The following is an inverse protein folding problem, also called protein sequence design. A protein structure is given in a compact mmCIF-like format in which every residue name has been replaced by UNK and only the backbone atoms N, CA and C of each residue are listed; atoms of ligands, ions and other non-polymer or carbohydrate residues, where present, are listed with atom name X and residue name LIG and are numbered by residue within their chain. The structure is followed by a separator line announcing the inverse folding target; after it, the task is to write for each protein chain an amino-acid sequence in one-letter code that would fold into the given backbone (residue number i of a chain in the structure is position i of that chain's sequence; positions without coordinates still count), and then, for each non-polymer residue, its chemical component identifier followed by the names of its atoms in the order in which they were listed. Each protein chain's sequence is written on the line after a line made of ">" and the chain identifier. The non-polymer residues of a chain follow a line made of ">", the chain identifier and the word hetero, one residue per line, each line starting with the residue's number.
data_IF_822363352648
#
_entry.id   IF_822363352648
#
_cell.length_a   1.000
_cell.length_b   1.000
_cell.length_c   1.000
_cell.angle_alpha   90.00
_cell.angle_beta   90.00
_cell.angle_gamma   90.00
#
_symmetry.space_group_name_H-M   'P 1'
#
loop_
_entity.id
_entity.type
_entity.pdbx_description
1 polymer ?
#
# COMPACT_ATOMS: atom_id res chain seq x y z
N UNK A 1 41.42 0.29 -4.20
CA UNK A 1 40.22 0.68 -3.71
C UNK A 1 39.54 0.42 -5.56
N UNK A 2 39.59 1.17 -6.61
CA UNK A 2 38.58 1.11 -7.68
C UNK A 2 37.99 -0.19 -7.98
N UNK A 3 38.92 -1.13 -7.92
CA UNK A 3 38.02 -2.24 -8.65
C UNK A 3 37.70 -3.19 -7.97
N UNK A 4 37.60 -3.04 -6.51
CA UNK A 4 36.59 -3.79 -5.55
C UNK A 4 34.77 -3.37 -5.25
N UNK A 5 35.32 -1.97 -5.15
CA UNK A 5 33.93 -0.88 -5.48
C UNK A 5 32.88 -1.31 -6.78
N UNK A 6 33.67 -1.25 -7.69
CA UNK A 6 32.73 -1.50 -9.07
C UNK A 6 32.29 -2.76 -9.55
N UNK A 7 33.19 -3.95 -8.57
CA UNK A 7 32.75 -5.38 -8.07
C UNK A 7 31.29 -5.56 -7.39
N UNK A 8 31.09 -4.91 -6.56
CA UNK A 8 30.14 -4.79 -5.74
C UNK A 8 28.88 -4.11 -6.04
N UNK A 9 29.18 -3.00 -6.94
CA UNK A 9 28.16 -1.98 -7.93
C UNK A 9 27.16 -3.04 -9.02
N UNK A 10 28.39 -3.76 -9.28
CA UNK A 10 27.58 -4.66 -10.87
C UNK A 10 27.17 -5.96 -10.44
N UNK A 11 27.78 -6.49 -9.05
CA UNK A 11 26.85 -7.40 -8.41
C UNK A 11 25.71 -7.05 -8.23
N UNK A 12 25.23 -6.21 -7.39
CA UNK A 12 24.23 -5.36 -6.59
C UNK A 12 23.48 -5.03 -7.60
N UNK A 13 23.60 -4.19 -9.17
CA UNK A 13 22.94 -4.37 -9.99
C UNK A 13 22.05 -5.13 -11.14
N UNK A 14 22.96 -6.29 -11.17
CA UNK A 14 22.73 -7.63 -11.20
C UNK A 14 20.81 -8.29 -10.53
N UNK A 15 21.52 -8.33 -9.12
CA UNK A 15 20.40 -8.58 -8.07
C UNK A 15 19.07 -7.47 -8.62
N UNK A 16 19.60 -6.02 -8.64
CA UNK A 16 18.47 -5.36 -8.98
C UNK A 16 17.67 -5.35 -10.23
N UNK A 17 18.48 -5.85 -11.21
CA UNK A 17 17.49 -6.47 -12.75
C UNK A 17 16.56 -7.28 -11.92
N UNK A 18 17.44 -8.10 -11.70
CA UNK A 18 16.59 -10.03 -11.48
C UNK A 18 15.65 -9.64 -10.71
N UNK A 19 15.66 -9.01 -9.48
CA UNK A 19 14.58 -8.69 -8.04
C UNK A 19 13.29 -7.75 -8.74
N UNK A 20 13.39 -7.09 -9.63
CA UNK A 20 12.61 -6.40 -10.22
C UNK A 20 11.99 -6.88 -12.05
N UNK A 21 12.62 -7.97 -12.25
CA UNK A 21 12.15 -8.35 -13.64
C UNK A 21 12.39 -7.60 -14.73
N UNK A 22 13.58 -7.10 -14.79
CA UNK A 22 13.79 -6.03 -15.33
C UNK A 22 14.24 -6.37 -16.97
N UNK A 23 14.39 -5.99 -17.76
CA UNK A 23 15.11 -6.52 -19.19
C UNK A 23 16.50 -5.42 -18.98
N UNK A 24 17.38 -5.93 -19.86
CA UNK A 24 18.62 -4.93 -19.80
C UNK A 24 18.43 -3.29 -20.49
N UNK A 25 17.44 -3.63 -21.67
CA UNK A 25 16.85 -2.46 -22.38
C UNK A 25 16.24 -1.41 -21.65
N UNK A 26 15.54 -1.74 -20.34
CA UNK A 26 14.11 -1.14 -19.19
C UNK A 26 15.31 -0.67 -18.39
N UNK A 27 16.55 -1.06 -17.81
CA UNK A 27 17.33 -0.92 -17.23
C UNK A 27 18.75 0.27 -17.87
N UNK A 28 18.71 0.10 -19.22
CA UNK A 28 19.70 1.00 -20.00
C UNK A 28 18.71 2.66 -20.00
N UNK A 29 17.07 2.61 -20.53
CA UNK A 29 16.59 3.35 -20.36
C UNK A 29 16.86 4.50 -18.96
N UNK A 30 16.30 3.62 -18.09
CA UNK A 30 16.50 3.92 -16.12
C UNK A 30 17.99 4.88 -15.98
N UNK A 31 18.46 4.04 -16.75
CA UNK A 31 20.04 4.75 -16.51
C UNK A 31 20.92 5.65 -17.55
N UNK A 32 20.07 5.67 -18.70
CA UNK A 32 20.60 6.54 -19.58
C UNK A 32 21.55 6.33 -20.42
N UNK A 33 21.25 5.01 -20.81
CA UNK A 33 22.34 4.15 -21.37
C UNK A 33 21.85 3.05 -22.07
N UNK A 34 22.49 2.65 -23.26
CA UNK A 34 22.30 1.73 -24.28
C UNK A 34 22.31 0.54 -23.61
N UNK A 35 21.09 -0.64 -24.17
CA UNK A 35 21.22 -1.78 -23.31
C UNK A 35 22.59 -2.94 -24.00
N UNK A 36 23.65 -2.38 -24.78
CA UNK A 36 24.61 -3.03 -25.35
C UNK A 36 25.71 -2.31 -23.91
N UNK A 37 26.08 -0.98 -23.42
CA UNK A 37 26.71 -0.62 -22.69
C UNK A 37 25.95 -1.29 -21.48
N UNK A 38 24.85 -1.23 -20.96
CA UNK A 38 24.65 -2.15 -19.51
C UNK A 38 24.62 -3.54 -19.46
N UNK A 39 24.86 -4.19 -20.56
CA UNK A 39 25.34 -5.25 -20.80
C UNK A 39 27.17 -5.71 -20.45
N UNK A 40 27.77 -4.81 -21.06
CA UNK A 40 29.18 -4.95 -21.09
C UNK A 40 29.84 -4.38 -19.92
N UNK A 41 28.80 -3.65 -19.12
CA UNK A 41 29.19 -3.27 -18.06
C UNK A 41 29.36 -4.45 -16.84
N UNK A 42 27.84 -4.89 -16.83
CA UNK A 42 27.74 -6.21 -15.91
C UNK A 42 28.49 -7.49 -15.97
N UNK A 43 29.13 -7.68 -17.46
CA UNK A 43 30.07 -8.65 -17.69
C UNK A 43 31.41 -8.02 -17.71
N UNK A 44 31.53 -7.06 -16.80
CA UNK A 44 32.89 -6.18 -16.48
C UNK A 44 33.76 -5.57 -17.76
N UNK A 45 33.17 -5.76 -18.09
CA UNK A 45 34.17 -5.25 -19.46
C UNK A 45 33.42 -3.45 -19.79
N UNK A 46 33.52 -2.49 -19.22
CA UNK A 46 32.80 -1.46 -19.30
C UNK A 46 33.30 -0.62 -20.35
N UNK A 47 32.73 0.27 -21.09
CA UNK A 47 34.29 1.03 -22.08
C UNK A 47 34.05 2.45 -22.16
N UNK A 48 34.72 3.24 -21.87
CA UNK A 48 34.99 5.35 -21.38
C UNK A 48 34.87 4.67 -20.32
N UNK A 49 34.62 6.69 -19.84
CA UNK A 49 34.20 6.61 -18.20
C UNK A 49 32.95 6.11 -17.58
N UNK A 50 33.42 5.44 -16.89
CA UNK A 50 32.49 4.63 -15.68
C UNK A 50 31.76 5.58 -14.60
N UNK A 51 32.24 6.60 -14.08
CA UNK A 51 32.48 7.60 -12.93
C UNK A 51 30.75 7.93 -12.71
N UNK A 52 30.48 8.61 -14.19
CA UNK A 52 29.20 8.65 -14.18
C UNK A 52 27.62 7.81 -14.13
N UNK A 53 28.14 6.96 -14.83
CA UNK A 53 27.43 5.82 -14.62
C UNK A 53 27.40 4.89 -13.56
N UNK A 54 28.56 5.12 -12.90
CA UNK A 54 28.28 4.67 -11.14
C UNK A 54 27.49 5.30 -10.32
N UNK A 55 27.84 6.66 -10.50
CA UNK A 55 26.77 7.27 -9.46
C UNK A 55 25.43 7.17 -9.71
N UNK A 56 25.19 7.43 -11.25
CA UNK A 56 24.04 6.92 -11.55
C UNK A 56 23.29 5.61 -11.21
N UNK A 57 24.01 4.37 -11.20
CA UNK A 57 23.60 3.10 -10.76
C UNK A 57 23.60 3.00 -9.21
N UNK A 58 24.46 3.88 -8.37
CA UNK A 58 24.49 3.74 -6.80
C UNK A 58 23.21 4.52 -6.76
N UNK A 59 23.18 5.40 -7.18
CA UNK A 59 21.66 6.41 -6.86
C UNK A 59 20.36 5.50 -6.92
N UNK A 60 20.46 4.81 -7.85
CA UNK A 60 19.27 3.88 -8.40
C UNK A 60 19.26 3.29 -7.27
N UNK A 61 20.00 2.25 -7.05
CA UNK A 61 20.13 1.27 -6.11
C UNK A 61 19.79 1.64 -4.50
N UNK A 62 20.63 2.84 -4.13
CA UNK A 62 19.74 2.90 -2.96
C UNK A 62 18.53 3.69 -3.23
N UNK A 63 17.92 4.31 -4.41
CA UNK A 63 16.31 4.55 -4.22
C UNK A 63 15.87 3.48 -4.11
N UNK A 64 15.99 2.40 -4.84
CA UNK A 64 15.41 1.03 -4.63
C UNK A 64 15.78 0.58 -3.46
N UNK A 65 16.71 0.44 -2.54
CA UNK A 65 16.72 -0.10 -1.02
C UNK A 65 16.06 0.83 -0.26
N UNK A 66 15.81 1.91 -0.67
CA UNK A 66 14.88 3.05 0.21
C UNK A 66 13.79 2.79 0.08
N UNK A 67 12.91 2.61 -1.35
CA UNK A 67 11.69 1.60 -1.55
C UNK A 67 11.45 0.58 -0.83
N UNK A 68 12.39 -0.08 -1.26
CA UNK A 68 11.94 -1.87 -0.78
C UNK A 68 12.03 -1.72 1.08
N UNK A 69 12.33 -1.04 1.62
CA UNK A 69 12.65 -0.73 2.99
C UNK A 69 10.88 -0.15 3.50
N UNK A 70 10.66 0.64 2.79
CA UNK A 70 9.29 1.40 3.05
C UNK A 70 8.08 0.89 3.07
N UNK A 71 8.34 -0.06 1.79
CA UNK A 71 6.87 -1.21 0.80
C UNK A 71 6.56 -1.76 2.02
N UNK A 72 7.78 -2.95 2.51
CA UNK A 72 7.48 -3.75 3.45
C UNK A 72 6.94 -4.06 4.75
N UNK A 73 7.51 -2.74 5.09
CA UNK A 73 7.13 -2.75 6.72
C UNK A 73 5.81 -2.95 6.84
N UNK A 74 4.68 -3.45 7.66
CA UNK A 74 3.65 -3.43 7.84
C UNK A 74 3.64 -3.74 9.39
N UNK A 75 3.17 -2.68 10.18
CA UNK A 75 2.82 -2.27 11.54
C UNK A 75 1.55 -2.79 12.48
N UNK A 76 1.36 -3.99 13.10
CA UNK A 76 0.70 -4.27 14.00
C UNK A 76 0.10 -3.51 14.69
N UNK A 77 -0.93 -2.49 14.43
CA UNK A 77 -1.57 -1.18 14.69
C UNK A 77 -2.92 -2.07 15.09
N UNK A 78 -3.45 -1.55 15.98
CA UNK A 78 -4.85 -1.55 16.77
C UNK A 78 -6.10 -1.50 15.58
N UNK A 79 -5.83 -0.51 14.58
CA UNK A 79 -6.76 -0.69 13.11
C UNK A 79 -6.43 -1.31 12.21
N UNK A 80 -5.32 -1.75 12.30
CA UNK A 80 -4.83 -3.25 11.76
C UNK A 80 -5.66 -4.39 11.93
N UNK A 81 -5.63 -4.65 13.36
CA UNK A 81 -5.90 -6.23 13.74
C UNK A 81 -7.07 -5.70 14.10
N UNK A 82 -8.00 -4.60 14.16
CA UNK A 82 -9.45 -4.56 14.32
C UNK A 82 -9.83 -4.76 12.76
N UNK A 83 -9.11 -4.43 11.79
CA UNK A 83 -9.26 -4.87 10.03
C UNK A 83 -9.38 -6.85 10.13
N UNK A 84 -8.24 -7.06 10.12
CA UNK A 84 -8.02 -8.24 10.49
C UNK A 84 -9.43 -9.12 10.88
N UNK A 85 -9.34 -9.13 11.86
CA UNK A 85 -11.09 -9.49 13.17
C UNK A 85 -12.21 -9.46 11.94
N UNK A 86 -12.19 -7.85 11.64
CA UNK A 86 -13.25 -8.28 10.37
C UNK A 86 -13.74 -8.78 9.48
N UNK A 87 -12.68 -8.68 8.92
CA UNK A 87 -12.17 -9.82 7.69
C UNK A 87 -12.32 -11.09 8.01
N UNK A 88 -11.91 -11.84 8.78
CA UNK A 88 -12.45 -12.90 9.28
C UNK A 88 -13.70 -13.58 9.59
N UNK A 89 -14.13 -12.07 10.26
CA UNK A 89 -16.09 -12.31 10.35
C UNK A 89 -16.55 -12.36 9.42
N UNK A 90 -16.47 -11.46 8.12
CA UNK A 90 -17.27 -11.18 6.96
C UNK A 90 -16.75 -12.65 5.89
N UNK A 91 -15.89 -13.44 6.27
CA UNK A 91 -15.35 -14.34 5.69
C UNK A 91 -15.74 -15.80 5.86
N UNK A 92 -16.09 -15.93 7.77
CA UNK A 92 -16.62 -17.12 8.02
C UNK A 92 -18.05 -17.25 7.85
N UNK A 93 -18.92 -16.07 7.96
CA UNK A 93 -20.15 -15.84 8.12
C UNK A 93 -20.72 -15.81 6.43
N UNK A 94 -19.85 -15.79 4.98
CA UNK A 94 -20.45 -15.47 3.77
C UNK A 94 -20.93 -14.55 3.93
N UNK A 95 -20.70 -13.56 4.56
CA UNK A 95 -21.58 -11.78 4.39
C UNK A 95 -21.03 -11.02 3.44
N UNK A 96 -21.61 -9.99 3.23
CA UNK A 96 -20.86 -8.77 2.77
C UNK A 96 -20.81 -7.54 4.12
N UNK A 97 -19.82 -6.84 4.28
CA UNK A 97 -19.79 -6.37 5.46
C UNK A 97 -18.62 -4.94 4.82
N UNK A 98 -19.22 -4.24 5.43
CA UNK A 98 -18.66 -2.48 5.71
C UNK A 98 -17.64 -2.14 6.56
N UNK A 99 -16.47 -2.03 6.53
CA UNK A 99 -15.35 -1.34 7.87
C UNK A 99 -14.98 -0.05 7.05
N UNK A 100 -15.20 0.89 8.50
CA UNK A 100 -15.02 2.24 7.92
C UNK A 100 -14.23 2.84 8.95
N UNK A 101 -13.71 4.09 8.83
CA UNK A 101 -13.01 5.30 9.49
C UNK A 101 -12.29 5.94 9.07
N UNK A 102 -11.34 7.14 9.64
CA UNK A 102 -11.27 8.26 9.17
C UNK A 102 -9.81 7.98 8.47
N UNK A 103 -9.15 8.45 7.74
CA UNK A 103 -8.01 8.73 6.52
C UNK A 103 -6.64 8.53 7.86
N UNK A 104 -5.69 7.76 6.66
CA UNK A 104 -4.43 7.40 7.41
C UNK A 104 -4.18 6.70 8.60
N UNK A 105 -5.71 5.88 9.05
CA UNK A 105 -5.78 4.62 10.88
C UNK A 105 -5.18 3.25 10.25
N UNK A 106 -4.75 3.30 9.14
CA UNK A 106 -3.86 1.98 9.02
C UNK A 106 -4.95 0.79 7.65
N UNK A 107 -5.84 1.24 7.51
CA UNK A 107 -7.26 -0.03 6.30
C UNK A 107 -6.56 -0.26 5.45
N UNK A 108 -5.90 0.62 4.91
CA UNK A 108 -5.25 -0.02 3.40
C UNK A 108 -4.11 -0.98 3.72
N UNK A 109 -3.39 -0.91 4.96
CA UNK A 109 -2.25 -0.94 5.37
C UNK A 109 -2.71 -2.53 5.84
N UNK A 110 -3.90 -2.91 6.37
CA UNK A 110 -4.64 -3.69 7.34
C UNK A 110 -4.89 -5.12 5.92
N UNK A 111 -5.66 -4.07 4.77
CA UNK A 111 -6.50 -5.09 3.38
C UNK A 111 -4.41 -5.73 2.30
N UNK A 112 -3.79 -4.93 2.44
CA UNK A 112 -2.71 -5.33 1.69
C UNK A 112 -2.27 -6.54 2.56
N UNK A 113 -1.81 -6.37 3.72
CA UNK A 113 -1.05 -7.66 5.01
C UNK A 113 -1.97 -8.30 4.93
N UNK A 114 -3.38 -8.58 5.20
CA UNK A 114 -4.08 -9.75 5.20
C UNK A 114 -4.20 -10.39 3.72
N UNK A 115 -4.28 -9.59 2.41
CA UNK A 115 -3.98 -10.43 1.21
C UNK A 115 -2.94 -11.36 0.51
N UNK A 116 -1.40 -10.59 1.55
CA UNK A 116 -0.46 -11.51 1.56
C UNK A 116 -0.41 -11.93 1.94
N UNK A 117 -0.72 -12.15 3.70
CA UNK A 117 -0.79 -13.28 4.35
C UNK A 117 -2.05 -14.80 4.04
N UNK A 118 -2.82 -14.32 3.51
CA UNK A 118 -4.08 -15.26 2.73
C UNK A 118 -3.85 -14.95 1.12
N UNK A 119 -3.45 -15.76 0.62
CA UNK A 119 -3.08 -15.68 -0.29
C UNK A 119 -4.52 -16.17 -1.65
N UNK A 120 -5.46 -16.85 -0.87
CA UNK A 120 -6.65 -16.97 -1.45
C UNK A 120 -7.16 -15.56 -1.46
N UNK A 121 -6.96 -14.93 -0.99
CA UNK A 121 -8.11 -13.42 -0.94
C UNK A 121 -7.81 -12.71 -2.42
N UNK A 122 -9.08 -11.71 -2.44
CA UNK A 122 -9.04 -11.38 -3.77
C UNK A 122 -9.04 -10.00 -3.41
N UNK A 123 -7.86 -8.91 -3.59
CA UNK A 123 -7.46 -7.62 -3.58
C UNK A 123 -7.88 -6.94 -4.35
N UNK A 124 -8.65 -5.95 -4.06
CA UNK A 124 -8.59 -4.86 -5.12
C UNK A 124 -9.06 -3.19 -4.54
N UNK A 125 -8.10 -1.97 -5.35
CA UNK A 125 -8.13 -0.87 -4.65
C UNK A 125 -8.79 -0.11 -5.69
N UNK A 126 -10.03 0.63 -5.23
CA UNK A 126 -10.57 1.64 -6.00
C UNK A 126 -9.82 2.62 -5.74
N UNK A 127 -9.42 3.33 -7.46
CA UNK A 127 -9.33 4.97 -7.39
C UNK A 127 -10.23 5.52 -8.17
N UNK A 128 -10.16 7.13 -8.33
CA UNK A 128 -10.82 8.00 -9.42
C UNK A 128 -11.09 7.38 -10.76
N UNK A 129 -11.97 6.66 -11.26
CA UNK A 129 -12.34 6.52 -12.92
C UNK A 129 -12.24 4.63 -12.82
N UNK A 130 -12.06 4.12 -11.53
CA UNK A 130 -11.80 2.11 -11.90
C UNK A 130 -12.63 1.78 -11.13
N UNK A 131 -13.89 3.17 -10.21
CA UNK A 131 -15.17 1.95 -9.48
C UNK A 131 -16.37 1.40 -10.12
N UNK A 132 -16.14 1.32 -11.14
CA UNK A 132 -17.55 1.15 -12.44
C UNK A 132 -17.44 -0.56 -12.39
N UNK A 133 -18.45 -1.06 -12.57
CA UNK A 133 -18.74 -2.31 -12.55
C UNK A 133 -17.48 -2.96 -13.69
N UNK A 134 -17.43 -2.86 -14.77
CA UNK A 134 -16.38 -3.30 -15.88
C UNK A 134 -15.17 -3.40 -14.53
N UNK A 135 -14.32 -2.33 -14.35
CA UNK A 135 -13.30 -2.40 -13.81
C UNK A 135 -12.84 -3.44 -12.55
N UNK A 136 -14.16 -3.48 -12.04
CA UNK A 136 -14.14 -3.92 -10.47
C UNK A 136 -14.24 -6.04 -10.87
N UNK A 137 -14.94 -5.98 -12.20
CA UNK A 137 -15.00 -6.99 -12.41
C UNK A 137 -13.96 -8.10 -12.77
N UNK A 138 -13.46 -7.14 -13.70
CA UNK A 138 -11.96 -7.11 -14.10
C UNK A 138 -10.63 -7.79 -13.05
N UNK A 139 -10.49 -6.46 -12.46
CA UNK A 139 -10.10 -6.70 -10.78
C UNK A 139 -9.98 -8.15 -10.30
N UNK A 140 -11.31 -8.37 -10.07
CA UNK A 140 -11.49 -9.68 -8.88
C UNK A 140 -11.27 -10.73 -10.56
N UNK A 141 -11.52 -10.87 -11.29
CA UNK A 141 -10.98 -12.53 -12.85
C UNK A 141 -9.87 -12.31 -12.06
N UNK A 142 -9.03 -11.17 -12.70
CA UNK A 142 -7.25 -11.10 -12.25
C UNK A 142 -6.75 -12.10 -10.97
N UNK A 143 -7.53 -11.24 -10.01
CA UNK A 143 -7.07 -12.42 -8.50
C UNK A 143 -7.34 -13.47 -8.55
N UNK A 144 -8.34 -14.23 -9.68
CA UNK A 144 -8.25 -15.49 -9.99
C UNK A 144 -7.74 -16.07 -11.03
N UNK A 145 -6.59 -15.50 -11.32
CA UNK A 145 -5.40 -16.04 -12.33
C UNK A 145 -6.38 -16.39 -13.79
N UNK A 146 -7.07 -15.22 -14.16
CA UNK A 146 -7.59 -15.62 -15.49
C UNK A 146 -7.04 -14.08 -16.08
N UNK A 147 -5.65 -14.18 -16.13
CA UNK A 147 -4.70 -13.11 -17.39
C UNK A 147 -5.14 -13.01 -18.83
N UNK A 148 -5.96 -13.85 -19.28
CA UNK A 148 -6.45 -13.92 -20.53
C UNK A 148 -7.67 -13.83 -20.87
N UNK A 149 -8.40 -13.43 -20.06
CA UNK A 149 -9.95 -13.67 -20.47
C UNK A 149 -10.79 -12.49 -20.88
N UNK A 150 -10.47 -12.95 -22.40
CA UNK A 150 -10.98 -11.88 -23.67
C UNK A 150 -12.86 -12.06 -23.94
N UNK A 151 -13.70 -12.11 -22.81
CA UNK A 151 -14.80 -12.40 -23.25
C UNK A 151 -15.74 -11.52 -22.78
N UNK A 152 -17.10 -11.19 -23.72
CA UNK A 152 -18.07 -10.28 -23.12
C UNK A 152 -18.15 -10.10 -21.97
N UNK A 153 -18.92 -9.18 -21.25
CA UNK A 153 -18.95 -8.60 -19.75
C UNK A 153 -19.60 -9.80 -19.20
N UNK A 154 -20.78 -9.99 -20.02
CA UNK A 154 -21.77 -11.09 -19.13
C UNK A 154 -21.14 -12.10 -19.18
N UNK A 155 -20.46 -12.55 -19.98
CA UNK A 155 -19.55 -14.23 -19.84
C UNK A 155 -18.81 -14.49 -19.16
N UNK A 156 -18.43 -12.59 -18.25
CA UNK A 156 -17.24 -12.85 -17.44
C UNK A 156 -17.85 -12.68 -16.33
N UNK A 157 -18.63 -12.90 -15.90
CA UNK A 157 -19.48 -12.39 -14.75
C UNK A 157 -20.23 -13.79 -14.39
N UNK A 158 -20.79 -14.39 -15.43
CA UNK A 158 -21.49 -15.94 -15.06
C UNK A 158 -19.95 -16.88 -14.67
N UNK A 159 -18.55 -16.29 -15.39
CA UNK A 159 -17.86 -17.20 -15.26
C UNK A 159 -16.88 -17.33 -13.77
N UNK A 160 -16.93 -16.22 -13.24
CA UNK A 160 -16.27 -15.55 -12.45
C UNK A 160 -17.67 -15.73 -10.90
N UNK A 161 -18.59 -15.57 -11.03
CA UNK A 161 -20.03 -15.75 -10.06
C UNK A 161 -19.95 -16.98 -9.70
N UNK A 162 -19.59 -18.40 -10.81
CA UNK A 162 -19.53 -19.95 -11.32
C UNK A 162 -17.90 -20.12 -9.92
N UNK A 163 -16.90 -19.55 -10.31
CA UNK A 163 -15.88 -20.12 -9.65
C UNK A 163 -15.61 -19.60 -8.26
N UNK A 164 -16.27 -18.52 -7.60
CA UNK A 164 -16.13 -17.82 -7.12
C UNK A 164 -17.44 -18.59 -5.91
N UNK A 165 -18.70 -18.92 -6.39
CA UNK A 165 -19.55 -19.81 -5.35
C UNK A 165 -18.96 -20.54 -4.73
N UNK A 166 -19.12 -20.41 -3.55
CA UNK A 166 -18.59 -21.68 -2.49
C UNK A 166 -17.20 -22.03 -2.32
N UNK A 167 -16.39 -20.80 -3.15
CA UNK A 167 -15.35 -20.90 -2.68
C UNK A 167 -14.30 -20.59 -1.50
N UNK A 168 -15.14 -19.62 -0.38
CA UNK A 168 -14.84 -19.22 0.45
C UNK A 168 -13.56 -17.89 0.13
N UNK A 169 -13.40 -17.83 -0.74
CA UNK A 169 -12.67 -17.22 -1.08
C UNK A 169 -13.06 -15.21 -0.32
N UNK A 170 -12.81 -14.78 -0.10
CA UNK A 170 -12.76 -13.20 1.02
C UNK A 170 -12.18 -12.18 -0.65
N UNK A 171 -13.23 -11.46 -1.09
CA UNK A 171 -12.91 -10.27 -1.87
C UNK A 171 -12.87 -9.18 -1.04
N UNK A 172 -11.77 -8.58 -0.90
CA UNK A 172 -11.61 -6.97 -0.13
C UNK A 172 -11.47 -6.10 -1.10
N UNK A 173 -12.38 -4.85 -1.41
CA UNK A 173 -11.90 -3.65 -2.01
C UNK A 173 -12.07 -2.44 -0.90
N UNK A 174 -10.76 -2.24 -1.24
CA UNK A 174 -10.65 -1.46 -0.35
C UNK A 174 -10.88 0.21 -1.55
N UNK A 175 -10.83 1.87 -0.42
CA UNK A 175 -11.31 2.57 -0.81
C UNK A 175 -12.64 2.44 -1.75
N UNK A 176 -13.55 1.88 -1.04
CA UNK A 176 -15.30 1.72 -1.14
C UNK A 176 -15.95 2.60 -1.93
N UNK A 177 -15.50 4.30 -0.82
CA UNK A 177 -16.04 5.26 -1.27
C UNK A 177 -16.06 5.56 -2.59
N UNK A 178 -15.28 5.11 -2.89
CA UNK A 178 -14.71 5.35 -4.61
C UNK A 178 -15.66 4.37 -5.56
N UNK A 179 -16.33 3.30 -5.42
CA UNK A 179 -17.53 2.53 -6.04
C UNK A 179 -18.73 3.64 -6.44
N UNK A 180 -18.72 3.27 -7.71
CA UNK A 180 -20.07 3.61 -8.45
C UNK A 180 -21.18 2.73 -8.04
N UNK A 181 -22.61 3.30 -8.65
CA UNK A 181 -23.74 2.45 -8.27
C UNK A 181 -23.88 1.46 -9.01
N UNK A 182 -23.43 1.37 -10.30
CA UNK A 182 -23.13 0.26 -10.64
C UNK A 182 -21.44 -1.11 -10.59
N UNK A 183 -20.95 -0.64 -10.15
CA UNK A 183 -19.90 -1.26 -9.19
C UNK A 183 -20.60 -1.79 -7.83
N UNK A 184 -20.91 -1.39 -7.01
CA UNK A 184 -21.74 -1.71 -5.91
C UNK A 184 -22.84 -2.64 -6.09
N UNK A 185 -23.59 -2.35 -7.43
CA UNK A 185 -24.46 -3.58 -7.86
C UNK A 185 -24.35 -4.83 -8.38
N UNK A 186 -22.62 -4.89 -8.92
CA UNK A 186 -22.01 -6.03 -9.19
C UNK A 186 -21.62 -6.43 -8.09
N UNK A 187 -21.09 -6.44 -6.72
CA UNK A 187 -20.77 -6.45 -5.68
C UNK A 187 -21.81 -7.27 -4.93
N UNK A 188 -22.68 -6.63 -5.26
CA UNK A 188 -24.41 -7.31 -4.55
C UNK A 188 -24.74 -8.86 -5.05
N UNK A 189 -24.81 -8.64 -6.74
CA UNK A 189 -24.91 -9.52 -7.54
C UNK A 189 -24.29 -10.56 -7.46
N UNK A 190 -22.87 -10.47 -6.99
CA UNK A 190 -21.39 -11.50 -6.87
C UNK A 190 -21.74 -11.71 -5.80
N UNK A 191 -22.05 -11.50 -4.74
CA UNK A 191 -22.23 -11.93 -3.19
C UNK A 191 -23.80 -12.81 -3.45
N UNK A 192 -24.58 -12.49 -3.75
CA UNK A 192 -26.26 -13.44 -4.11
C UNK A 192 -26.15 -14.13 -2.67
N UNK A 193 -26.74 -12.90 -2.02
CA UNK A 193 -27.47 -13.17 -0.52
C UNK A 193 -26.48 -13.95 -0.02
N UNK A 194 -25.39 -14.45 0.04
CA UNK A 194 -24.65 -15.36 0.73
C UNK A 194 -24.58 -16.40 0.35
N UNK A 195 -24.73 -16.76 -1.55
CA UNK A 195 -24.08 -18.07 -2.23
C UNK A 195 -23.04 -17.85 -2.78
N UNK A 196 -22.80 -16.68 -2.80
CA UNK A 196 -21.41 -15.94 -3.58
C UNK A 196 -20.15 -15.78 -3.06
N UNK A 197 -19.30 -15.27 -2.85
CA UNK A 197 -17.73 -15.29 -2.05
C UNK A 197 -18.61 -13.90 -0.80
N UNK A 198 -17.76 -13.84 0.06
CA UNK A 198 -17.81 -12.94 1.32
C UNK A 198 -17.18 -12.03 0.37
N UNK A 199 -17.48 -10.61 1.20
CA UNK A 199 -17.11 -9.20 0.40
C UNK A 199 -16.99 -8.22 2.12
N UNK A 200 -15.49 -8.00 1.90
CA UNK A 200 -15.24 -6.88 3.02
C UNK A 200 -14.92 -5.38 1.99
N UNK A 201 -15.99 -4.18 2.29
CA UNK A 201 -15.77 -3.24 2.13
C UNK A 201 -15.25 -2.40 2.63
N UNK A 202 -14.27 -1.90 2.39
CA UNK A 202 -13.16 -0.75 3.26
C UNK A 202 -13.06 0.82 2.64
N UNK A 203 -13.70 1.49 3.55
CA UNK A 203 -13.36 2.88 3.09
C UNK A 203 -13.24 3.85 4.46
N UNK A 204 -13.56 5.12 4.05
CA UNK A 204 -13.83 6.12 5.05
C UNK A 204 -15.69 6.47 4.69
N UNK A 205 -15.88 7.44 5.49
CA UNK A 205 -16.98 7.23 5.90
C UNK A 205 -18.18 7.82 4.99
N UNK A 206 -17.52 8.17 3.89
CA UNK A 206 -18.38 8.90 2.52
C UNK A 206 -19.29 7.61 2.11
N UNK A 207 -18.68 6.34 2.34
CA UNK A 207 -18.81 5.46 1.52
C UNK A 207 -20.36 5.12 2.10
N UNK A 208 -20.75 5.51 3.79
CA UNK A 208 -21.99 5.22 4.11
C UNK A 208 -22.71 5.89 3.28
N UNK A 209 -22.86 6.95 3.23
CA UNK A 209 -23.68 8.01 2.17
C UNK A 209 -24.17 6.89 1.02
N UNK A 210 -23.24 6.89 -0.14
CA UNK A 210 -22.97 5.95 -0.76
C UNK A 210 -24.04 4.88 -0.31
N UNK A 211 -24.48 4.07 -0.02
CA UNK A 211 -25.01 2.74 0.45
C UNK A 211 -26.49 3.32 0.96
N UNK A 212 -26.33 4.06 1.82
CA UNK A 212 -27.45 4.52 2.61
C UNK A 212 -28.90 5.62 1.79
N UNK A 213 -28.57 5.73 0.49
CA UNK A 213 -29.24 5.82 -0.59
C UNK A 213 -30.65 4.70 -1.20
N UNK A 214 -30.44 3.53 -1.09
CA UNK A 214 -30.47 2.10 -1.58
C UNK A 214 -31.14 1.32 -0.20
N UNK A 215 -31.97 1.46 0.88
CA UNK A 215 -32.62 0.49 1.57
C UNK A 215 -32.30 -0.64 1.37
N UNK A 216 -32.15 -1.19 0.22
CA UNK A 216 -32.55 -2.94 0.00
C UNK A 216 -31.14 -3.16 0.15
N UNK A 217 -29.98 -2.31 0.00
CA UNK A 217 -28.56 -2.61 -0.49
C UNK A 217 -28.05 -2.67 0.94
N UNK A 218 -28.69 -1.31 1.88
CA UNK A 218 -28.71 -0.60 3.13
C UNK A 218 -28.85 -2.30 4.48
N UNK A 219 -29.94 -3.54 4.17
CA UNK A 219 -30.51 -4.49 4.87
C UNK A 219 -29.65 -5.46 4.78
N UNK A 220 -29.07 -5.41 3.51
CA UNK A 220 -27.73 -6.39 3.23
C UNK A 220 -26.43 -6.50 3.71
N UNK A 221 -26.04 -5.01 4.28
CA UNK A 221 -24.93 -4.98 4.41
C UNK A 221 -25.06 -5.35 6.42
N UNK A 222 -24.61 -7.18 6.54
CA UNK A 222 -25.05 -7.47 7.68
C UNK A 222 -24.09 -6.63 8.86
N UNK A 223 -22.37 -6.79 8.48
CA UNK A 223 -21.30 -6.33 8.99
C UNK A 223 -21.14 -4.79 8.99
N UNK A 224 -21.21 -4.01 9.60
CA UNK A 224 -20.80 -2.62 9.45
C UNK A 224 -20.09 -2.07 10.84
N UNK A 225 -18.87 -1.70 10.85
CA UNK A 225 -17.56 -1.50 12.00
C UNK A 225 -16.82 -0.08 11.54
N UNK A 226 -17.16 0.53 12.25
CA UNK A 226 -16.59 1.89 12.32
C UNK A 226 -15.59 1.58 13.47
N UNK A 227 -14.11 1.91 13.01
CA UNK A 227 -12.86 2.06 13.50
C UNK A 227 -12.25 2.76 13.35
N UNK A 228 -12.78 4.22 13.43
CA UNK A 228 -12.58 5.56 13.59
C UNK A 228 -12.25 5.84 15.51
N UNK A 229 -12.71 4.58 16.43
CA UNK A 229 -12.24 4.90 18.34
C UNK A 229 -10.97 4.93 18.29
N UNK A 230 -10.35 3.78 17.14
CA UNK A 230 -8.69 3.81 17.31
C UNK A 230 -7.80 5.02 17.13
N UNK A 231 -8.60 6.35 16.81
CA UNK A 231 -7.95 7.38 16.52
C UNK A 231 -8.03 8.39 18.34
N UNK A 232 -9.13 7.95 18.43
CA UNK A 232 -9.12 7.93 19.98
C UNK A 232 -8.31 7.63 21.62
N UNK A 233 -7.33 8.27 22.08
CA UNK A 233 -6.64 7.72 23.03
C UNK A 233 -5.16 7.06 22.63
N UNK A 234 -4.37 6.58 23.18
CA UNK A 234 -3.38 5.76 23.52
C UNK A 234 -2.93 5.02 22.67
N UNK A 235 -3.77 4.37 21.20
CA UNK A 235 -3.48 4.11 20.38
C UNK A 235 -2.95 4.29 19.45
N UNK A 236 -2.75 5.55 19.25
CA UNK A 236 -1.75 6.28 17.77
C UNK A 236 -0.88 6.36 18.37
N UNK A 237 -0.46 6.63 20.11
CA UNK A 237 0.58 7.28 20.68
C UNK A 237 1.65 5.96 20.29
N UNK A 238 0.94 5.05 20.51
CA UNK A 238 1.78 3.51 20.42
C UNK A 238 1.99 2.96 19.44
N UNK A 239 1.23 3.45 18.07
CA UNK A 239 1.62 3.10 16.65
C UNK A 239 2.31 3.51 16.24
N UNK A 240 2.46 5.18 16.69
CA UNK A 240 3.60 6.25 15.93
C UNK A 240 4.78 5.94 16.91
N UNK A 241 4.85 5.05 18.30
CA UNK A 241 6.14 5.00 18.70
C UNK A 241 6.80 3.48 18.64
N UNK A 242 5.95 2.64 17.99
CA UNK A 242 6.46 1.58 16.93
C UNK A 242 6.61 2.00 15.79
N UNK A 243 5.95 2.83 15.14
CA UNK A 243 6.87 3.20 13.48
C UNK A 243 7.92 3.88 13.37
N UNK A 244 8.37 4.93 14.91
CA UNK A 244 9.72 5.01 15.14
C UNK A 244 10.45 4.01 15.12
N UNK A 245 10.33 3.07 16.20
CA UNK A 245 11.16 1.97 16.48
C UNK A 245 11.22 0.95 15.36
N UNK A 246 10.34 1.07 14.21
CA UNK A 246 11.04 0.37 13.13
C UNK A 246 11.52 1.26 11.75
N UNK A 247 11.61 2.44 11.82
CA UNK A 247 12.01 3.09 10.54
C UNK A 247 13.15 3.46 11.07
N UNK A 248 12.94 3.95 12.56
CA UNK A 248 14.27 5.26 12.66
C UNK A 248 14.59 4.79 13.87
N UNK A 249 14.94 3.42 14.22
CA UNK A 249 15.22 3.12 16.17
C UNK A 249 16.15 4.31 17.10
N UNK A 250 17.19 4.41 16.11
CA UNK A 250 17.98 5.40 17.08
C UNK A 250 17.57 6.60 17.26
N UNK A 251 17.14 7.15 16.89
CA UNK A 251 15.74 8.26 16.56
C UNK A 251 14.93 8.32 18.00
N UNK A 252 14.48 7.17 18.35
CA UNK A 252 12.86 6.98 19.00
C UNK A 252 13.40 7.70 20.38
N UNK A 253 14.04 8.01 21.07
CA UNK A 253 14.15 8.83 22.35
C UNK A 253 14.01 10.13 22.20
N UNK A 254 15.00 10.73 21.10
CA UNK A 254 14.39 11.82 20.58
C UNK A 254 13.13 12.82 20.16
N UNK A 255 12.75 11.76 19.27
CA UNK A 255 11.37 12.05 18.01
C UNK A 255 10.08 11.48 18.70
N UNK A 256 10.19 10.36 19.69
CA UNK A 256 8.90 9.83 19.98
C UNK A 256 7.27 10.28 20.65
N UNK A 257 7.74 11.48 21.34
CA UNK A 257 7.00 12.44 21.70
C UNK A 257 5.86 13.38 20.00
N UNK A 258 7.27 13.84 19.32
CA UNK A 258 6.79 14.68 18.21
C UNK A 258 5.98 13.74 17.35
N UNK A 259 6.35 12.33 17.29
CA UNK A 259 5.85 11.69 16.50
C UNK A 259 4.32 11.57 16.97
N UNK A 260 4.58 10.93 18.26
CA UNK A 260 2.54 11.16 18.41
C UNK A 260 1.94 12.34 18.67
N UNK A 261 2.33 13.26 18.37
CA UNK A 261 2.13 15.03 18.23
C UNK A 261 1.51 15.00 16.76
N UNK A 262 1.98 14.17 16.02
CA UNK A 262 2.11 14.13 14.31
C UNK A 262 0.97 13.09 14.10
N UNK A 263 0.89 11.84 14.39
CA UNK A 263 -0.17 11.27 14.48
C UNK A 263 -1.51 11.71 15.04
N UNK A 264 -1.13 12.20 16.05
CA UNK A 264 -2.82 12.65 16.44
C UNK A 264 -3.68 14.25 15.14
N UNK A 265 -2.80 14.47 14.58
CA UNK A 265 -2.79 15.41 13.40
C UNK A 265 -3.60 14.77 12.50
N UNK A 266 -4.70 15.72 11.55
CA UNK A 266 -4.86 15.34 10.20
C UNK A 266 -4.02 14.37 9.34
N UNK A 267 -4.83 13.03 8.93
CA UNK A 267 -4.04 12.07 7.98
C UNK A 267 -3.15 11.08 8.40
N UNK A 268 -3.09 11.31 10.07
CA UNK A 268 -2.64 10.26 11.31
C UNK A 268 -1.36 9.72 10.54
N UNK A 269 -1.50 8.22 11.02
CA UNK A 269 0.17 7.67 10.76
C UNK A 269 0.65 7.78 9.38
N UNK A 270 -0.20 7.97 8.54
CA UNK A 270 -0.10 8.42 6.92
C UNK A 270 0.49 9.64 6.74
N UNK A 271 0.42 10.48 7.56
CA UNK A 271 1.36 11.82 7.62
C UNK A 271 2.75 11.16 8.46
N UNK A 272 2.39 11.11 9.59
CA UNK A 272 3.78 10.53 10.19
C UNK A 272 4.54 9.87 9.62
N UNK A 273 4.31 8.89 8.59
CA UNK A 273 4.81 7.45 7.52
C UNK A 273 5.57 8.85 6.66
N UNK A 274 5.21 9.65 6.24
CA UNK A 274 5.58 10.99 5.35
C UNK A 274 6.84 11.19 5.93
N UNK A 275 6.73 12.26 6.94
CA UNK A 275 6.90 12.51 8.13
C UNK A 275 8.62 12.07 8.19
N UNK A 276 8.61 10.89 8.81
CA UNK A 276 9.60 9.93 8.73
C UNK A 276 10.52 9.46 7.95
N UNK A 277 9.89 9.37 6.59
CA UNK A 277 10.55 9.13 5.71
C UNK A 277 11.65 10.36 4.89
N UNK A 278 10.94 11.81 5.54
CA UNK A 278 11.93 12.80 5.28
C UNK A 278 12.50 13.16 5.84
N UNK A 279 12.29 12.98 7.44
CA UNK A 279 13.55 12.91 8.01
C UNK A 279 14.47 11.97 8.10
N UNK A 280 14.35 10.93 7.97
CA UNK A 280 15.27 10.11 7.73
C UNK A 280 16.30 10.18 6.62
N UNK A 281 15.54 10.82 5.02
CA UNK A 281 16.41 11.64 3.98
C UNK A 281 17.32 12.46 4.67
N UNK A 282 16.85 13.61 5.03
CA UNK A 282 17.21 14.40 5.70
C UNK A 282 18.59 14.24 6.74
N UNK A 283 18.51 13.50 7.18
CA UNK A 283 19.47 12.81 8.72
C UNK A 283 20.27 12.67 7.94
N UNK A 284 20.60 12.19 6.84
CA UNK A 284 21.75 11.53 5.83
C UNK A 284 23.04 12.62 5.55
N UNK A 285 22.13 13.66 5.27
CA UNK A 285 22.76 15.50 5.27
C UNK A 285 23.55 15.72 6.42
N UNK A 286 24.85 16.22 5.84
CA UNK A 286 26.10 16.68 7.29
C UNK A 286 25.42 17.42 8.16
N UNK A 287 24.59 18.42 7.77
CA UNK A 287 23.76 19.28 8.34
C UNK A 287 22.87 18.58 9.62
N UNK A 288 22.67 17.49 9.52
CA UNK A 288 21.04 16.91 10.56
C UNK A 288 21.75 15.29 10.85
N UNK A 289 23.12 15.43 11.12
CA UNK A 289 23.92 13.96 10.77
C UNK A 289 24.15 14.03 12.86
N UNK A 290 23.25 12.85 13.33
CA UNK A 290 22.95 13.27 14.86
C UNK A 290 22.15 13.88 15.05
N UNK A 291 21.19 14.72 14.74
CA UNK A 291 20.24 15.68 14.80
C UNK A 291 18.74 15.00 14.97
N UNK A 292 18.24 14.28 15.25
CA UNK A 292 16.86 13.38 14.69
C UNK A 292 15.82 14.85 14.88
N UNK A 293 16.03 14.67 16.10
CA UNK A 293 14.83 16.44 16.26
C UNK A 293 14.26 17.22 15.00
N UNK A 294 15.60 18.06 14.78
CA UNK A 294 15.83 19.16 14.28
C UNK A 294 15.53 18.64 12.66
N UNK A 295 16.02 17.57 12.12
CA UNK A 295 15.46 16.94 10.85
C UNK A 295 13.60 16.37 10.93
N UNK A 296 13.36 16.05 12.07
CA UNK A 296 11.73 15.60 12.04
C UNK A 296 11.08 17.06 11.88
N UNK A 297 11.44 17.89 12.72
CA UNK A 297 10.72 19.22 13.05
C UNK A 297 11.08 19.45 11.45
N UNK A 298 12.37 19.66 10.41
CA UNK A 298 12.06 20.21 9.28
C UNK A 298 10.92 19.22 8.34
N UNK A 299 11.31 18.53 8.48
CA UNK A 299 10.33 17.15 7.79
C UNK A 299 8.54 17.48 8.05
N UNK A 300 8.13 18.08 9.02
CA UNK A 300 6.75 18.28 9.62
C UNK A 300 6.29 19.63 8.66
N UNK A 301 7.40 20.74 9.17
CA UNK A 301 6.84 21.92 7.93
C UNK A 301 7.13 21.67 6.66
N UNK A 302 8.04 20.66 6.26
CA UNK A 302 7.28 20.40 4.68
C UNK A 302 6.09 20.03 4.44
N UNK A 303 5.70 19.20 5.10
CA UNK A 303 4.14 18.73 4.73
C UNK A 303 2.91 19.54 5.74
N UNK A 304 3.32 21.04 5.69
CA UNK A 304 2.34 21.62 6.24
C UNK A 304 1.26 21.37 7.57
N UNK A 305 2.14 20.34 8.28
CA UNK A 305 1.12 19.97 9.40
C UNK A 305 1.09 21.18 10.63
N UNK A 306 1.86 22.17 10.41
CA UNK A 306 1.94 22.96 11.42
C UNK A 306 1.78 24.91 10.78
N UNK A 307 1.05 24.64 9.62
CA UNK A 307 0.32 25.51 8.46
C UNK A 307 -1.49 26.29 9.16
N UNK A 308 -1.66 25.45 10.70
CA UNK A 308 -3.05 25.26 10.92
C UNK A 308 -3.43 25.94 12.04
N UNK A 309 -2.31 26.47 12.93
CA UNK A 309 -2.12 27.22 13.54
C UNK A 309 -2.09 28.46 13.69
N UNK A 310 -1.78 29.25 12.91
CA UNK A 310 -2.01 30.63 12.94
C UNK A 310 -3.50 31.49 11.98
#
# INVERSE_FOLDING_TARGET
>A
MSSQITRATRDALAEYLETNSLTLRQLGNQLGKSESYVSRYLNGKPEGDTAAFERAVNNTLRNARLKLTWDEIFFDTEAVSLCEREFDIVRRSSTMGLIYGAAGIGKSTACRKYARENPTAIFFTCFEGNGNYYDILNGIATGIDMRKFNRKVQKKFVFVSERLSQSGRLIIIDNAQRITRSGLSLLFDLWNDGKGPPIALVGNPDVLEKISGDDTKTSRLIVRRDISEVVKGHWLDRAAGDMVAAMWPEALADIGRLASESARKEGHLRTLNYQLRLAIAMSERAEYAGRHEEAFLKARNYTGADASDE
#
